data_IF_966949798693
#
_entry.id   IF_966949798693
#
_cell.length_a   1.000
_cell.length_b   1.000
_cell.length_c   1.000
_cell.angle_alpha   90.00
_cell.angle_beta   90.00
_cell.angle_gamma   90.00
#
_symmetry.space_group_name_H-M   'P 1'
#
loop_
_entity.id
_entity.type
_entity.pdbx_description
1 polymer ?
#
# COMPACT_ATOMS: atom_id res chain seq x y z
N UNK A 1 1.02 -3.12 10.04
CA UNK A 1 1.76 -3.51 9.19
C UNK A 1 2.24 -2.63 8.28
N UNK A 2 3.25 -2.83 7.41
CA UNK A 2 4.05 -1.84 6.35
C UNK A 2 4.85 -2.69 5.63
N UNK A 3 5.14 -1.96 4.15
CA UNK A 3 6.24 -2.40 3.76
C UNK A 3 7.45 -1.68 3.23
N UNK A 4 8.79 -1.75 3.28
CA UNK A 4 9.44 -0.96 3.08
C UNK A 4 9.53 -0.86 1.24
N UNK A 5 9.76 0.69 1.04
CA UNK A 5 9.74 0.29 -0.49
C UNK A 5 10.76 1.69 -0.71
N UNK A 6 11.27 1.86 -1.84
CA UNK A 6 12.57 3.16 -2.18
C UNK A 6 11.60 3.75 -3.37
N UNK A 7 11.47 4.99 -3.06
CA UNK A 7 10.39 6.11 -3.43
C UNK A 7 11.47 7.49 -3.69
N UNK A 8 10.57 7.54 -4.78
CA UNK A 8 11.42 9.29 -5.14
C UNK A 8 9.99 10.19 -5.19
N UNK A 9 10.07 10.95 -4.12
CA UNK A 9 9.12 12.19 -3.92
C UNK A 9 10.06 13.76 -3.72
N UNK A 10 8.83 14.36 -5.15
CA UNK A 10 9.59 15.39 -5.79
C UNK A 10 10.88 16.01 -5.69
N UNK A 11 11.20 14.74 -6.21
CA UNK A 11 13.12 14.59 -6.94
C UNK A 11 13.95 14.36 -5.50
N UNK A 12 13.39 13.89 -4.35
CA UNK A 12 14.03 13.56 -3.36
C UNK A 12 13.73 11.89 -3.31
N UNK A 13 14.65 10.96 -3.17
CA UNK A 13 15.22 9.59 -3.34
C UNK A 13 15.29 9.46 -1.32
N UNK A 14 14.12 8.45 -1.45
CA UNK A 14 13.79 8.05 0.26
C UNK A 14 13.85 6.59 0.22
N UNK A 15 15.15 6.38 0.73
CA UNK A 15 15.35 4.89 1.22
C UNK A 15 14.60 4.56 2.24
N UNK A 16 13.68 3.40 1.88
CA UNK A 16 13.08 2.72 3.09
C UNK A 16 11.97 3.60 3.53
N UNK A 17 11.16 4.18 2.59
CA UNK A 17 9.64 4.64 3.26
C UNK A 17 8.51 3.03 3.67
N UNK A 18 7.94 3.90 4.74
CA UNK A 18 6.86 3.28 5.03
C UNK A 18 5.57 3.20 4.76
N UNK A 19 5.27 2.56 3.88
CA UNK A 19 4.11 2.34 2.60
C UNK A 19 2.97 1.52 3.82
N UNK A 20 2.30 1.59 4.28
CA UNK A 20 0.91 1.25 4.80
C UNK A 20 -0.42 1.59 4.28
N UNK A 21 -0.76 0.15 4.29
CA UNK A 21 -2.50 0.41 3.69
C UNK A 21 -3.61 0.81 5.04
N UNK A 22 -4.19 1.42 4.48
CA UNK A 22 -4.80 2.15 5.31
C UNK A 22 -6.72 2.09 4.53
N UNK A 23 -7.69 1.97 5.62
CA UNK A 23 -8.99 1.92 5.18
C UNK A 23 -9.66 1.56 4.09
N UNK A 24 -9.27 0.25 3.79
CA UNK A 24 -9.46 -0.90 2.75
C UNK A 24 -11.52 -0.54 2.67
N UNK A 25 -12.11 -0.63 1.40
CA UNK A 25 -13.52 -0.11 1.28
C UNK A 25 -13.47 -1.56 0.49
N UNK A 26 -14.38 -2.41 0.90
CA UNK A 26 -15.24 -3.51 -0.61
C UNK A 26 -16.01 -2.30 -1.17
N UNK A 27 -16.19 -2.47 -2.69
CA UNK A 27 -17.11 -2.13 -3.64
C UNK A 27 -18.49 -2.63 -3.28
N UNK A 28 -19.53 -2.47 -3.44
CA UNK A 28 -21.07 -2.66 -3.20
C UNK A 28 -21.19 -3.88 -4.07
N UNK A 29 -20.44 -4.21 -4.88
CA UNK A 29 -20.73 -5.20 -5.94
C UNK A 29 -19.63 -6.59 -5.50
N UNK A 30 -18.68 -6.05 -4.52
CA UNK A 30 -17.97 -6.97 -3.76
C UNK A 30 -16.77 -7.76 -4.81
N UNK A 31 -16.52 -7.14 -5.61
CA UNK A 31 -15.54 -7.83 -6.71
C UNK A 31 -14.35 -6.63 -7.12
N UNK A 32 -14.27 -5.46 -6.00
CA UNK A 32 -12.81 -4.44 -5.82
C UNK A 32 -12.75 -3.92 -4.41
N UNK A 33 -11.49 -3.92 -4.16
CA UNK A 33 -11.16 -3.43 -2.92
C UNK A 33 -10.94 -1.97 -3.30
N UNK A 34 -11.24 -0.49 -2.95
CA UNK A 34 -10.81 0.46 -2.53
C UNK A 34 -9.85 0.63 -1.52
N UNK A 35 -8.36 1.24 -1.70
CA UNK A 35 -7.83 1.62 -0.37
C UNK A 35 -6.86 2.85 -0.43
N UNK A 36 -6.67 3.19 0.38
CA UNK A 36 -5.67 4.26 0.86
C UNK A 36 -3.59 3.76 1.41
N UNK A 37 -2.80 3.90 0.12
CA UNK A 37 -1.70 4.11 0.29
C UNK A 37 -0.71 4.69 1.41
N UNK A 38 -0.50 4.99 2.48
CA UNK A 38 0.18 6.33 3.02
C UNK A 38 1.36 5.56 3.38
N UNK A 39 2.30 7.03 3.01
CA UNK A 39 3.75 7.18 2.76
C UNK A 39 4.38 7.77 3.87
N UNK A 40 5.31 6.77 4.98
CA UNK A 40 5.88 7.71 6.00
C UNK A 40 7.67 7.63 6.01
N UNK A 41 8.33 8.55 6.52
CA UNK A 41 9.80 8.14 6.44
C UNK A 41 9.96 7.68 7.75
N UNK A 42 9.56 7.13 8.34
CA UNK A 42 9.49 6.04 9.69
C UNK A 42 8.06 6.05 10.25
N UNK A 43 8.32 4.71 11.39
CA UNK A 43 6.69 4.28 11.51
C UNK A 43 6.08 5.50 12.15
N UNK A 44 7.08 6.11 13.89
CA UNK A 44 6.50 7.20 14.10
C UNK A 44 6.08 8.76 13.11
N UNK A 45 6.80 8.84 12.16
CA UNK A 45 6.56 9.88 11.22
C UNK A 45 5.46 9.97 10.90
N UNK A 46 5.34 11.08 10.26
CA UNK A 46 3.53 11.95 9.81
C UNK A 46 4.01 11.46 8.37
N UNK A 47 2.53 11.36 7.60
CA UNK A 47 3.08 10.98 6.42
C UNK A 47 3.04 12.15 5.62
N UNK A 48 4.08 11.99 4.60
CA UNK A 48 4.54 12.91 3.76
C UNK A 48 3.29 12.93 1.72
N UNK A 49 3.17 11.84 1.87
CA UNK A 49 2.22 11.58 0.78
C UNK A 49 1.00 10.50 0.95
N UNK A 50 0.34 10.05 0.01
CA UNK A 50 -0.62 9.32 -0.03
C UNK A 50 -1.41 8.80 -1.30
N UNK A 51 -1.49 7.87 -1.70
CA UNK A 51 -2.37 7.70 -3.12
C UNK A 51 -3.36 6.63 -2.88
N UNK A 52 -4.38 6.83 -3.27
CA UNK A 52 -5.70 5.81 -3.57
C UNK A 52 -5.39 4.48 -4.48
N UNK A 53 -5.89 3.79 -4.45
CA UNK A 53 -5.98 2.70 -5.05
C UNK A 53 -7.14 1.92 -4.92
N UNK A 54 -6.83 0.96 -6.16
CA UNK A 54 -8.04 -0.14 -5.99
C UNK A 54 -7.56 -1.49 -6.84
N UNK A 55 -8.09 -2.40 -6.12
CA UNK A 55 -7.86 -3.56 -6.48
C UNK A 55 -8.98 -4.87 -6.77
N UNK A 56 -8.65 -6.04 -7.70
CA UNK A 56 -9.95 -6.75 -7.06
C UNK A 56 -10.13 -7.71 -6.35
N UNK A 57 -11.31 -7.38 -5.48
CA UNK A 57 -11.24 -8.66 -4.11
C UNK A 57 -11.83 -9.85 -4.08
N UNK A 58 -11.21 -10.56 -4.15
CA UNK A 58 -11.89 -12.18 -3.69
C UNK A 58 -12.36 -12.08 -2.62
N UNK A 59 -13.89 -12.92 -2.85
CA UNK A 59 -14.59 -12.90 -1.52
C UNK A 59 -14.05 -14.47 -0.58
N UNK A 60 -13.37 -15.43 -1.53
CA UNK A 60 -12.58 -16.73 -0.77
C UNK A 60 -11.46 -16.10 -0.45
N UNK A 61 -10.82 -15.38 -0.68
CA UNK A 61 -9.44 -14.89 -0.18
C UNK A 61 -9.09 -14.26 0.82
N UNK A 62 -8.06 -13.98 1.28
CA UNK A 62 -7.67 -13.53 2.63
C UNK A 62 -8.07 -11.68 2.58
N UNK A 63 -8.18 -11.84 4.10
CA UNK A 63 -8.66 -10.47 4.14
C UNK A 63 -8.57 -9.74 3.36
N UNK A 64 -8.82 -8.17 3.42
CA UNK A 64 -9.26 -7.32 2.41
C UNK A 64 -7.78 -6.55 2.59
N UNK A 65 -6.43 -6.34 3.73
CA UNK A 65 -5.61 -5.78 3.72
C UNK A 65 -4.43 -6.36 3.10
N UNK A 66 -4.20 -7.92 3.54
CA UNK A 66 -3.79 -9.03 2.75
C UNK A 66 -3.56 -8.81 1.37
N UNK A 67 -4.71 -8.87 0.88
CA UNK A 67 -5.06 -8.74 -0.68
C UNK A 67 -4.93 -7.67 -1.55
N UNK A 68 -4.87 -5.97 -0.70
CA UNK A 68 -3.89 -5.20 -1.20
C UNK A 68 -2.54 -5.06 -1.10
N UNK A 69 -2.08 -5.77 -0.01
CA UNK A 69 -0.76 -5.67 0.16
C UNK A 69 -0.64 -6.47 -0.49
N UNK A 70 -0.72 -7.62 -1.14
CA UNK A 70 -0.65 -8.51 -2.76
C UNK A 70 -0.32 -8.21 -3.80
N UNK A 71 -1.57 -7.17 -3.81
CA UNK A 71 -1.61 -6.16 -5.26
C UNK A 71 -0.69 -5.31 -5.29
N UNK A 72 -0.34 -4.40 -4.20
CA UNK A 72 1.13 -3.91 -4.09
C UNK A 72 2.38 -4.09 -4.33
N UNK A 73 2.63 -5.90 -4.03
CA UNK A 73 3.91 -6.69 -4.30
C UNK A 73 4.02 -7.13 -5.59
N UNK A 74 2.93 -6.88 -6.87
CA UNK A 74 3.26 -6.98 -8.13
C UNK A 74 3.47 -5.65 -9.15
N UNK A 75 2.99 -4.54 -8.22
CA UNK A 75 3.54 -3.30 -8.93
C UNK A 75 5.04 -3.31 -9.33
N UNK A 76 5.59 -2.61 -10.10
CA UNK A 76 6.90 -2.08 -10.52
C UNK A 76 7.51 -1.51 -9.27
N UNK A 77 6.48 -0.37 -8.89
CA UNK A 77 7.15 0.61 -7.63
C UNK A 77 7.51 0.02 -6.36
N UNK A 78 6.93 -1.10 -6.44
CA UNK A 78 7.17 -1.78 -5.08
C UNK A 78 8.05 -3.48 -5.44
N UNK A 79 8.99 -3.07 -6.35
CA UNK A 79 9.53 -4.32 -6.33
C UNK A 79 10.66 -4.42 -5.10
N UNK A 80 10.89 -5.18 -4.92
CA UNK A 80 11.76 -5.66 -4.00
C UNK A 80 11.77 -4.68 -1.95
N UNK A 81 10.39 -4.74 -2.33
CA UNK A 81 9.96 -4.39 -1.29
C UNK A 81 9.70 -5.28 -0.15
N UNK A 82 10.30 -5.00 1.37
CA UNK A 82 10.22 -5.78 2.58
C UNK A 82 9.66 -5.67 3.63
N UNK A 83 8.27 -6.82 3.95
CA UNK A 83 7.21 -6.32 5.02
C UNK A 83 8.18 -6.10 6.38
N UNK A 84 7.45 -5.13 7.46
CA UNK A 84 8.30 -4.45 8.44
C UNK A 84 6.91 -4.70 9.39
#
# INVERSE_FOLDING_TARGET
MAILVNIEYRGIKIDGAYASVCEPSISTSKDSVSFCVVYRAGPDHDQFTSEMMECFYDLKGENPYSQAYGFLKTLPEFEGCSDC
#
